data_IF_183225781829
#
_entry.id   IF_183225781829
#
_cell.length_a   1.000
_cell.length_b   1.000
_cell.length_c   1.000
_cell.angle_alpha   90.00
_cell.angle_beta   90.00
_cell.angle_gamma   90.00
#
_symmetry.space_group_name_H-M   'P 1'
#
loop_
_entity.id
_entity.type
_entity.pdbx_description
1 polymer ?
#
# COMPACT_ATOMS: atom_id res chain seq x y z
N UNK A 1 31.35 9.67 -7.43
CA UNK A 1 30.90 8.17 -7.96
C UNK A 1 29.72 8.18 -8.53
N UNK A 2 29.17 7.42 -9.49
CA UNK A 2 27.75 7.53 -9.67
C UNK A 2 27.28 6.58 -8.15
N UNK A 3 26.16 7.21 -7.81
CA UNK A 3 25.07 6.19 -6.70
C UNK A 3 24.19 5.56 -7.67
N UNK A 4 23.94 4.15 -7.14
CA UNK A 4 22.22 3.39 -7.56
C UNK A 4 21.64 3.21 -6.39
N UNK A 5 20.68 3.58 -6.59
CA UNK A 5 19.35 3.19 -5.82
C UNK A 5 18.56 2.06 -6.74
N UNK A 6 18.38 1.41 -5.86
CA UNK A 6 17.25 -0.14 -6.24
C UNK A 6 15.87 0.36 -5.44
N UNK A 7 14.79 0.44 -6.20
CA UNK A 7 13.87 1.04 -6.12
C UNK A 7 12.60 -0.93 -6.68
N UNK A 8 11.79 -0.93 -5.21
CA UNK A 8 11.15 -2.06 -5.20
C UNK A 8 9.45 -1.96 -5.64
N UNK A 9 8.69 -2.35 -6.45
CA UNK A 9 7.70 -2.37 -6.85
C UNK A 9 6.55 -3.65 -6.38
N UNK A 10 5.36 -3.64 -6.50
CA UNK A 10 4.45 -4.51 -6.77
C UNK A 10 3.15 -4.66 -7.84
N UNK A 11 3.44 -3.52 -8.56
CA UNK A 11 2.48 -4.00 -9.71
C UNK A 11 3.49 -3.40 -10.86
N UNK A 12 2.50 -3.96 -12.01
CA UNK A 12 3.51 -3.78 -13.31
C UNK A 12 3.84 -2.21 -13.98
N UNK A 13 4.82 -2.86 -14.55
CA UNK A 13 5.41 -1.31 -15.13
C UNK A 13 4.01 0.01 -15.61
N UNK A 14 3.47 -0.47 -16.65
CA UNK A 14 2.10 0.34 -16.85
C UNK A 14 1.12 1.17 -15.65
N UNK A 15 1.33 0.13 -14.39
CA UNK A 15 0.89 0.78 -13.40
C UNK A 15 0.90 2.34 -12.86
N UNK A 16 -0.36 2.96 -12.45
CA UNK A 16 -0.20 4.55 -12.16
C UNK A 16 0.80 4.38 -10.73
N UNK A 17 0.72 3.58 -9.69
CA UNK A 17 1.91 3.73 -8.64
C UNK A 17 3.24 3.11 -9.13
N UNK A 18 3.58 2.33 -10.19
CA UNK A 18 5.06 2.25 -11.18
C UNK A 18 5.10 3.78 -11.75
N UNK A 19 4.23 4.75 -12.25
CA UNK A 19 4.79 5.59 -13.01
C UNK A 19 4.80 6.72 -11.81
N UNK A 20 4.16 6.34 -11.00
CA UNK A 20 4.50 8.11 -9.75
C UNK A 20 6.42 7.42 -9.51
N UNK A 21 6.52 6.17 -9.11
CA UNK A 21 8.17 5.61 -9.27
C UNK A 21 8.94 6.18 -10.23
N UNK A 22 8.34 6.53 -11.49
CA UNK A 22 9.25 7.47 -12.32
C UNK A 22 9.17 8.50 -12.09
N UNK A 23 8.24 9.08 -11.47
CA UNK A 23 8.16 10.84 -11.62
C UNK A 23 8.87 10.86 -10.20
N UNK A 24 8.90 10.13 -9.20
CA UNK A 24 10.16 10.16 -8.02
C UNK A 24 11.64 10.05 -8.73
N UNK A 25 11.70 8.90 -9.55
CA UNK A 25 13.21 8.65 -10.02
C UNK A 25 13.51 9.99 -10.51
N UNK A 26 13.06 10.48 -11.80
CA UNK A 26 13.17 12.13 -12.09
C UNK A 26 13.35 13.10 -11.18
N UNK A 27 12.43 13.14 -10.46
CA UNK A 27 12.96 14.13 -9.47
C UNK A 27 14.24 13.89 -8.75
N UNK A 28 14.84 12.90 -8.31
CA UNK A 28 15.73 12.58 -7.86
C UNK A 28 17.06 12.51 -8.69
N UNK A 29 17.09 12.64 -9.68
CA UNK A 29 17.88 13.01 -10.83
C UNK A 29 17.80 14.11 -11.54
N UNK A 30 17.04 15.24 -10.72
CA UNK A 30 17.12 16.07 -11.64
C UNK A 30 17.91 16.92 -10.51
N UNK A 31 17.94 17.00 -8.98
CA UNK A 31 18.14 17.25 -7.94
C UNK A 31 19.67 17.06 -7.56
N UNK A 32 20.08 15.54 -8.38
CA UNK A 32 21.33 15.33 -7.61
C UNK A 32 21.99 14.29 -8.84
N UNK A 33 22.80 14.84 -10.04
CA UNK A 33 23.38 14.44 -11.46
C UNK A 33 24.12 13.28 -11.12
N UNK A 34 24.12 13.05 -9.98
CA UNK A 34 24.73 11.69 -9.87
C UNK A 34 24.20 10.30 -9.90
N UNK A 35 22.91 10.38 -9.22
CA UNK A 35 21.95 9.24 -8.78
C UNK A 35 21.46 8.24 -10.42
N UNK A 36 21.65 7.38 -10.38
CA UNK A 36 20.76 6.21 -10.89
C UNK A 36 19.88 5.49 -10.23
N UNK A 37 18.60 5.24 -10.91
CA UNK A 37 17.87 4.39 -10.06
C UNK A 37 17.75 3.09 -10.75
N UNK A 38 17.69 1.95 -10.58
CA UNK A 38 16.99 1.03 -11.25
C UNK A 38 16.16 0.28 -10.30
N UNK A 39 14.89 -0.03 -11.00
CA UNK A 39 13.58 -0.67 -10.94
C UNK A 39 13.28 -2.22 -10.37
N UNK A 40 12.57 -2.87 -9.82
CA UNK A 40 11.86 -4.00 -9.86
C UNK A 40 10.96 -3.67 -9.90
N UNK A 41 9.83 -3.29 -10.79
CA UNK A 41 8.05 -2.72 -10.84
C UNK A 41 7.40 -3.74 -10.10
N UNK A 42 7.62 -5.02 -10.32
CA UNK A 42 6.71 -5.86 -9.87
C UNK A 42 7.96 -7.12 -9.40
N UNK A 43 8.05 -7.10 -7.67
CA UNK A 43 8.60 -8.02 -7.26
C UNK A 43 7.75 -9.89 -7.23
N UNK A 44 6.78 -9.62 -7.55
CA UNK A 44 6.24 -11.03 -8.36
C UNK A 44 6.42 -11.83 -8.60
N UNK A 45 6.97 -10.91 -9.94
CA UNK A 45 7.52 -11.27 -11.39
C UNK A 45 8.79 -12.49 -10.86
N UNK A 46 9.71 -12.03 -9.87
CA UNK A 46 10.60 -12.55 -9.03
C UNK A 46 10.19 -14.02 -8.14
N UNK A 47 8.77 -14.32 -8.18
CA UNK A 47 8.24 -14.91 -7.05
C UNK A 47 8.49 -14.89 -5.38
N UNK A 48 7.96 -13.50 -5.17
CA UNK A 48 8.34 -13.27 -3.89
C UNK A 48 6.54 -12.07 -3.48
N UNK A 49 6.30 -12.29 -2.80
CA UNK A 49 5.25 -12.31 -1.83
C UNK A 49 4.96 -10.10 -1.73
N UNK A 50 4.43 -9.43 -2.30
CA UNK A 50 3.87 -8.34 -2.02
C UNK A 50 4.72 -7.80 -0.95
N UNK A 51 4.34 -8.02 0.49
CA UNK A 51 4.87 -7.76 1.77
C UNK A 51 6.30 -8.31 2.19
N UNK A 52 6.98 -9.07 1.12
CA UNK A 52 8.31 -9.14 1.40
C UNK A 52 9.03 -7.54 1.18
N UNK A 53 8.73 -6.64 0.74
CA UNK A 53 8.75 -5.51 0.41
C UNK A 53 9.59 -5.05 1.60
N UNK A 54 8.55 -5.15 2.43
CA UNK A 54 8.80 -4.52 3.92
C UNK A 54 10.43 -5.34 4.36
N UNK A 55 10.57 -6.23 3.81
CA UNK A 55 11.81 -7.32 4.37
C UNK A 55 12.72 -6.51 3.56
N UNK A 56 12.65 -6.93 2.69
CA UNK A 56 13.96 -6.01 1.35
C UNK A 56 14.69 -4.94 1.60
N UNK A 57 13.83 -3.85 1.66
CA UNK A 57 13.92 -2.91 2.25
C UNK A 57 14.46 -2.65 3.21
N UNK A 58 14.26 -2.73 4.51
CA UNK A 58 14.80 -3.18 5.61
C UNK A 58 16.17 -3.84 6.05
N UNK A 59 16.18 -5.24 5.04
CA UNK A 59 17.53 -5.91 5.16
C UNK A 59 18.50 -4.88 4.33
N UNK A 60 18.47 -3.57 3.28
CA UNK A 60 19.17 -3.16 2.13
C UNK A 60 19.40 -3.78 1.13
N UNK A 61 18.36 -4.89 0.64
CA UNK A 61 18.21 -5.14 -0.46
C UNK A 61 17.59 -4.23 -1.87
N UNK A 62 17.08 -3.80 -1.66
CA UNK A 62 15.98 -2.44 -1.85
C UNK A 62 16.67 -1.04 -1.55
N UNK A 63 16.88 -0.32 -1.81
CA UNK A 63 16.95 1.02 -1.16
C UNK A 63 15.97 1.83 -0.42
N UNK A 64 14.58 1.73 -1.70
CA UNK A 64 13.11 2.24 -1.41
C UNK A 64 12.54 1.16 -2.33
N UNK A 65 10.82 0.95 -1.51
CA UNK A 65 9.81 0.15 -2.24
C UNK A 65 8.18 0.86 -1.85
N UNK A 66 7.65 0.67 -2.25
CA UNK A 66 5.93 1.17 -1.90
C UNK A 66 5.48 -0.04 -1.99
N UNK A 67 4.68 0.23 -0.86
CA UNK A 67 3.38 -0.74 -0.47
C UNK A 67 2.24 -0.17 0.37
N UNK A 68 1.23 -1.21 0.63
CA UNK A 68 -0.01 -0.51 0.73
C UNK A 68 0.34 -0.67 2.17
N UNK A 69 -0.45 0.72 2.95
CA UNK A 69 -0.23 0.79 4.34
C UNK A 69 -1.55 -0.65 5.41
N UNK A 70 -2.56 -1.25 4.57
CA UNK A 70 -2.55 -2.36 4.99
C UNK A 70 -1.84 -3.66 5.89
N UNK A 71 -0.60 -3.56 5.40
CA UNK A 71 0.56 -4.66 5.51
C UNK A 71 1.23 -4.13 6.77
N UNK A 72 1.33 -3.08 7.26
CA UNK A 72 1.74 -2.31 8.34
C UNK A 72 0.98 -2.52 9.44
N UNK A 73 -0.54 -2.60 8.90
CA UNK A 73 -1.47 -2.18 10.06
C UNK A 73 -1.21 -2.97 11.51
N UNK A 74 -1.09 -4.31 10.86
CA UNK A 74 -0.66 -5.51 12.26
C UNK A 74 -0.07 -5.03 12.72
N UNK A 75 1.49 -4.59 12.93
CA UNK A 75 2.46 -3.92 13.80
C UNK A 75 1.84 -2.26 14.20
N UNK A 76 0.78 -2.13 13.29
CA UNK A 76 0.79 -0.08 13.12
C UNK A 76 -1.13 -0.46 13.39
N UNK A 77 -1.50 -0.21 14.15
CA UNK A 77 -2.64 -0.55 14.36
C UNK A 77 -3.38 0.68 13.72
N UNK A 78 -2.77 1.93 13.90
CA UNK A 78 -3.21 3.33 13.87
C UNK A 78 -3.83 3.23 12.11
N UNK A 79 -2.67 2.29 11.47
CA UNK A 79 -2.83 3.02 9.92
C UNK A 79 -4.41 1.69 9.50
N UNK A 80 -5.15 1.35 10.37
CA UNK A 80 -6.35 0.64 10.04
C UNK A 80 -7.12 1.70 9.67
N UNK A 81 -7.12 2.93 10.48
CA UNK A 81 -7.79 4.30 9.96
C UNK A 81 -8.38 4.32 8.15
N UNK A 82 -7.37 3.75 7.27
CA UNK A 82 -7.45 3.64 5.94
C UNK A 82 -8.36 2.72 5.57
N UNK A 83 -8.55 1.90 6.16
CA UNK A 83 -9.25 0.37 5.56
C UNK A 83 -10.72 0.23 6.36
N UNK A 84 -11.30 0.98 7.17
CA UNK A 84 -12.64 1.19 7.98
C UNK A 84 -13.30 1.62 6.69
N UNK A 85 -14.14 1.20 6.67
CA UNK A 85 -15.32 1.59 5.40
C UNK A 85 -16.08 3.14 5.89
N UNK A 86 -16.21 3.82 5.13
CA UNK A 86 -17.06 5.00 4.90
C UNK A 86 -16.26 5.91 6.09
N UNK A 87 -15.33 5.65 6.97
CA UNK A 87 -14.69 6.25 7.91
C UNK A 87 -13.73 7.76 7.43
N UNK A 88 -13.66 7.52 6.27
CA UNK A 88 -12.96 8.84 5.20
C UNK A 88 -13.97 8.92 3.98
N UNK A 89 -14.59 10.05 4.26
CA UNK A 89 -15.49 10.13 2.99
C UNK A 89 -14.97 11.26 1.59
N UNK A 90 -14.09 11.49 1.88
CA UNK A 90 -13.38 12.83 1.10
C UNK A 90 -11.86 12.57 1.28
N UNK A 91 -11.05 12.31 -0.23
CA UNK A 91 -9.39 12.39 -0.25
C UNK A 91 -9.07 13.95 0.22
N UNK A 92 -9.78 15.38 0.62
CA UNK A 92 -9.13 16.26 1.64
C UNK A 92 -9.07 15.94 3.02
N UNK A 93 -10.17 14.68 3.66
CA UNK A 93 -10.30 14.51 4.77
C UNK A 93 -9.14 13.45 4.92
N UNK A 94 -8.84 12.61 3.72
CA UNK A 94 -7.48 11.82 4.10
C UNK A 94 -6.20 12.73 4.32
N UNK A 95 -5.85 13.65 3.04
CA UNK A 95 -4.66 14.47 3.18
C UNK A 95 -4.49 15.33 4.38
N UNK A 96 -5.58 15.60 5.10
CA UNK A 96 -5.74 16.23 6.28
C UNK A 96 -4.85 15.22 7.47
N UNK A 97 -5.07 14.29 7.60
CA UNK A 97 -4.32 12.99 7.98
C UNK A 97 -2.77 13.03 7.79
N UNK A 98 -2.51 12.33 6.49
CA UNK A 98 -1.36 12.92 6.12
C UNK A 98 -0.47 14.24 5.85
N UNK A 99 -1.02 14.71 6.16
CA UNK A 99 0.17 16.11 6.24
C UNK A 99 0.42 16.49 7.62
N UNK A 100 -0.25 16.34 8.75
CA UNK A 100 -0.39 16.73 10.26
C UNK A 100 0.37 15.50 11.17
N UNK A 101 -0.23 15.90 12.60
CA UNK A 101 0.68 14.76 14.13
C UNK A 101 0.55 13.43 13.10
N UNK A 102 -0.30 13.10 12.71
CA UNK A 102 -0.45 11.99 12.24
C UNK A 102 0.94 11.33 11.92
N UNK A 103 1.33 11.77 10.67
CA UNK A 103 2.05 11.63 9.99
C UNK A 103 3.45 11.58 10.65
N UNK A 104 3.51 12.50 11.47
CA UNK A 104 4.63 12.15 12.67
C UNK A 104 4.74 10.85 13.21
N UNK A 105 3.69 10.73 14.03
CA UNK A 105 3.75 9.71 14.86
C UNK A 105 3.78 8.20 14.22
N UNK A 106 3.09 8.36 12.67
CA UNK A 106 3.24 6.67 11.64
C UNK A 106 4.56 6.62 11.29
N UNK A 107 5.93 7.45 10.89
CA UNK A 107 6.81 7.71 10.80
C UNK A 107 7.61 6.80 12.05
N UNK A 108 7.32 7.71 13.10
CA UNK A 108 8.37 7.43 14.46
C UNK A 108 8.11 5.99 14.40
N UNK A 109 6.84 5.21 14.52
CA UNK A 109 6.03 3.52 14.74
C UNK A 109 6.77 2.71 13.03
N UNK A 110 7.00 3.23 12.20
CA UNK A 110 7.66 2.63 10.67
C UNK A 110 8.89 2.55 11.44
N UNK A 111 9.71 3.78 11.59
CA UNK A 111 11.14 3.78 12.14
C UNK A 111 11.32 2.20 13.35
N UNK A 112 10.67 2.14 14.04
CA UNK A 112 10.62 1.88 15.88
C UNK A 112 10.53 0.31 15.52
N UNK A 113 9.49 -0.01 14.50
CA UNK A 113 8.47 -1.42 14.32
C UNK A 113 9.66 -2.31 13.19
N UNK A 114 10.06 -1.47 12.22
CA UNK A 114 10.46 -1.65 10.85
C UNK A 114 11.76 -1.63 10.27
N UNK A 115 12.19 -0.73 11.02
CA UNK A 115 14.05 0.09 10.58
C UNK A 115 13.83 0.52 9.13
N UNK A 116 12.71 1.02 9.11
CA UNK A 116 12.48 2.07 7.91
C UNK A 116 12.47 3.41 7.99
N UNK A 117 12.32 4.36 7.18
CA UNK A 117 11.99 5.47 6.57
C UNK A 117 11.04 5.87 6.27
N UNK A 118 10.01 6.32 6.68
CA UNK A 118 8.65 6.20 5.52
C UNK A 118 8.60 8.03 5.28
N UNK A 119 8.83 8.03 3.29
CA UNK A 119 9.16 9.21 2.50
C UNK A 119 7.77 10.04 3.06
N UNK A 120 6.59 8.72 2.14
CA UNK A 120 5.52 9.68 2.32
C UNK A 120 4.36 8.78 2.10
N UNK A 121 2.94 9.00 2.51
CA UNK A 121 1.94 8.14 1.77
C UNK A 121 1.12 8.77 0.80
N UNK A 122 0.86 8.04 -0.10
CA UNK A 122 0.15 8.12 -1.40
C UNK A 122 -1.07 7.80 -1.46
N UNK A 123 -1.80 8.63 -1.84
CA UNK A 123 -3.42 8.70 -2.22
C UNK A 123 -3.41 7.68 -3.52
N UNK A 124 -3.82 6.35 -3.60
CA UNK A 124 -4.45 5.59 -4.75
C UNK A 124 -5.75 5.31 -5.29
N UNK A 125 -6.69 6.21 -3.80
CA UNK A 125 -8.42 6.20 -4.25
C UNK A 125 -8.97 5.30 -3.43
N UNK A 126 -10.01 5.55 -3.54
CA UNK A 126 -11.18 4.52 -2.78
C UNK A 126 -11.43 3.72 -3.13
N UNK A 127 -11.76 2.38 -2.29
CA UNK A 127 -11.94 1.08 -2.71
C UNK A 127 -13.36 0.70 -3.49
N UNK A 128 -13.56 -0.13 -4.07
CA UNK A 128 -14.94 -0.70 -4.46
C UNK A 128 -15.22 -2.02 -4.73
N UNK A 129 -16.40 -2.33 -4.34
CA UNK A 129 -17.02 -3.77 -4.94
C UNK A 129 -16.67 -3.86 -6.65
N UNK A 130 -15.92 -5.60 -6.63
CA UNK A 130 -16.71 -5.52 -7.81
C UNK A 130 -16.62 -7.57 -7.97
N UNK A 131 -17.93 -7.24 -8.76
CA UNK A 131 -17.95 -8.84 -8.70
C UNK A 131 -18.29 -9.47 -10.43
N UNK A 132 -18.46 -10.69 -10.92
CA UNK A 132 -18.75 -10.98 -12.29
C UNK A 132 -20.25 -11.59 -12.04
N UNK A 133 -21.00 -12.16 -11.05
CA UNK A 133 -22.44 -12.48 -10.59
C UNK A 133 -23.28 -12.28 -10.95
N UNK A 134 -23.78 -10.73 -10.11
CA UNK A 134 -24.79 -10.07 -10.02
C UNK A 134 -24.49 -8.55 -9.43
N UNK A 135 -25.16 -7.73 -10.04
CA UNK A 135 -24.98 -6.25 -9.00
C UNK A 135 -26.01 -6.34 -7.57
N UNK A 136 -24.66 -6.00 -6.96
CA UNK A 136 -24.79 -6.03 -5.49
C UNK A 136 -25.49 -4.73 -5.14
N UNK A 137 -26.83 -5.10 -4.82
CA UNK A 137 -27.81 -3.38 -4.76
C UNK A 137 -27.98 -3.31 -3.26
N UNK A 138 -28.25 -4.57 -2.14
CA UNK A 138 -28.58 -4.59 -0.94
C UNK A 138 -27.40 -5.60 0.15
N UNK A 139 -27.78 -5.30 0.81
CA UNK A 139 -26.49 -6.16 1.85
C UNK A 139 -27.09 -7.49 1.93
N UNK A 140 -28.64 -7.91 1.49
CA UNK A 140 -28.83 -9.55 1.16
C UNK A 140 -27.90 -9.94 -0.18
N UNK A 141 -27.69 -9.42 -1.03
CA UNK A 141 -26.96 -10.13 -2.12
C UNK A 141 -25.56 -10.24 -2.16
N UNK A 142 -24.76 -9.88 -0.97
CA UNK A 142 -23.82 -9.79 -0.43
C UNK A 142 -23.53 -11.31 -0.07
N UNK A 143 -24.45 -12.01 0.56
CA UNK A 143 -24.57 -13.34 1.41
C UNK A 143 -24.04 -14.59 0.34
N UNK A 144 -22.94 -15.06 0.63
CA UNK A 144 -22.06 -16.27 0.81
C UNK A 144 -21.48 -16.09 -0.42
N UNK A 145 -21.31 -14.98 -1.60
CA UNK A 145 -20.65 -14.12 -2.28
C UNK A 145 -19.09 -14.65 -2.11
N UNK A 146 -18.23 -14.85 -2.63
CA UNK A 146 -16.71 -15.39 -2.64
C UNK A 146 -16.21 -14.17 -2.77
N UNK A 147 -15.17 -13.31 -2.14
CA UNK A 147 -14.71 -12.47 -2.15
C UNK A 147 -13.57 -11.93 -1.58
N UNK A 148 -12.17 -12.24 -2.76
CA UNK A 148 -10.84 -11.69 -1.82
C UNK A 148 -10.70 -10.74 -1.20
N UNK A 149 -10.12 -10.45 -0.31
CA UNK A 149 -9.11 -9.44 0.22
C UNK A 149 -7.67 -9.34 0.42
N UNK A 150 -7.03 -7.98 1.48
CA UNK A 150 -5.54 -8.21 0.92
C UNK A 150 -5.74 -9.10 2.38
N UNK A 151 -4.35 -9.29 3.05
CA UNK A 151 -3.78 -9.60 3.83
C UNK A 151 -4.20 -9.01 5.28
N UNK A 152 -5.35 -8.98 5.72
CA UNK A 152 -5.90 -7.91 7.12
C UNK A 152 -6.75 -8.20 7.16
N UNK A 153 -7.01 -8.56 8.63
CA UNK A 153 -7.47 -9.15 9.66
C UNK A 153 -8.60 -8.34 9.34
N UNK A 154 -8.55 -6.77 9.92
CA UNK A 154 -10.21 -6.01 9.72
C UNK A 154 -10.91 -6.47 8.35
N UNK A 155 -9.96 -6.11 7.08
CA UNK A 155 -10.80 -6.39 6.06
C UNK A 155 -11.68 -8.50 5.97
N UNK A 156 -10.89 -8.99 6.38
CA UNK A 156 -11.65 -10.45 6.86
C UNK A 156 -13.22 -10.27 7.47
N UNK A 157 -12.40 -9.48 8.70
CA UNK A 157 -14.22 -9.92 9.74
C UNK A 157 -15.10 -8.49 9.07
N UNK A 158 -14.52 -7.59 8.51
CA UNK A 158 -15.58 -6.65 8.23
C UNK A 158 -16.12 -7.37 6.77
N UNK A 159 -15.76 -8.19 5.80
CA UNK A 159 -16.06 -8.22 4.90
C UNK A 159 -17.26 -9.69 4.81
N UNK A 160 -16.54 -10.95 6.20
CA UNK A 160 -17.71 -11.80 6.50
C UNK A 160 -18.91 -11.15 7.13
N UNK A 161 -18.77 -9.76 8.24
CA UNK A 161 -19.64 -9.67 8.86
C UNK A 161 -20.77 -8.84 7.75
N UNK A 162 -21.01 -8.54 6.53
CA UNK A 162 -21.59 -8.32 5.41
C UNK A 162 -22.23 -9.48 4.84
N UNK A 163 -21.77 -10.58 4.85
CA UNK A 163 -22.06 -11.64 4.58
C UNK A 163 -21.58 -12.56 3.30
N UNK A 164 -20.24 -11.99 3.21
CA UNK A 164 -19.33 -12.82 2.09
C UNK A 164 -19.29 -13.62 2.93
N UNK A 165 -18.01 -14.77 1.48
CA UNK A 165 -17.37 -15.64 2.29
C UNK A 165 -15.98 -14.96 1.77
N UNK A 166 -15.45 -13.97 2.69
CA UNK A 166 -14.28 -13.66 2.86
C UNK A 166 -12.66 -14.44 2.88
N UNK A 167 -12.04 -14.31 2.04
CA UNK A 167 -10.45 -14.85 1.92
C UNK A 167 -9.50 -14.19 1.91
N UNK A 168 -8.69 -14.50 1.95
CA UNK A 168 -7.34 -13.67 1.89
C UNK A 168 -6.37 -14.35 0.95
N UNK A 169 -5.76 -13.46 0.43
CA UNK A 169 -5.28 -13.54 -0.97
C UNK A 169 -3.48 -12.93 -1.44
#
# INVERSE_FOLDING_TARGET
MEKRIKIAGYQPQGSILSQSLNIFSKALANDTSNIKTEFTFNIMDNGKAPEEIIKLVSDGAYDVGYISSSYFAKKIPELYIFDIPFLIKSRQQAYNLIEGPYQDQISAEVSEKYNLTLLSIWDYGFRHFSNHEYPIKTLADCKGLLFRTLLNDLHLKMFASLGFKAEMM
#
